data_IF_468406496092
#
_entry.id   IF_468406496092
#
_cell.length_a   1.000
_cell.length_b   1.000
_cell.length_c   1.000
_cell.angle_alpha   90.00
_cell.angle_beta   90.00
_cell.angle_gamma   90.00
#
_symmetry.space_group_name_H-M   'P 1'
#
loop_
_entity.id
_entity.type
_entity.pdbx_description
1 polymer ?
#
# COMPACT_ATOMS: atom_id res chain seq x y z
N UNK A 1 10.80 -23.66 6.30
CA UNK A 1 10.21 -23.34 5.39
C UNK A 1 11.13 -21.85 4.76
N UNK A 2 11.59 -22.10 3.45
CA UNK A 2 12.48 -20.93 2.75
C UNK A 2 11.48 -20.80 1.59
N UNK A 3 11.12 -19.32 1.62
CA UNK A 3 11.02 -18.45 -0.01
C UNK A 3 11.39 -18.21 -0.24
N UNK A 4 11.48 -18.49 -1.79
CA UNK A 4 12.86 -18.16 -2.53
C UNK A 4 11.96 -17.13 -3.83
N UNK A 5 12.64 -16.01 -4.27
CA UNK A 5 11.77 -14.81 -5.47
C UNK A 5 12.70 -14.43 -6.08
N UNK A 6 13.64 -15.28 -6.63
CA UNK A 6 14.95 -14.82 -7.62
C UNK A 6 15.57 -16.06 -7.77
N UNK A 7 16.25 -15.97 -9.09
CA UNK A 7 17.02 -17.10 -9.88
C UNK A 7 18.14 -16.87 -8.75
N UNK A 8 18.83 -16.12 -8.65
CA UNK A 8 20.08 -16.10 -7.41
C UNK A 8 19.87 -16.79 -6.23
N UNK A 9 18.85 -16.63 -5.63
CA UNK A 9 18.65 -17.23 -4.44
C UNK A 9 18.28 -18.38 -4.90
N UNK A 10 17.51 -18.99 -5.76
CA UNK A 10 17.69 -20.53 -6.32
C UNK A 10 18.75 -21.05 -6.58
N UNK A 11 19.28 -20.39 -7.49
CA UNK A 11 20.98 -21.14 -7.41
C UNK A 11 21.45 -21.37 -6.27
N UNK A 12 22.01 -20.85 -4.48
CA UNK A 12 22.68 -20.63 -3.62
C UNK A 12 21.94 -21.69 -3.10
N UNK A 13 20.73 -22.08 -2.97
CA UNK A 13 19.78 -22.75 -2.45
C UNK A 13 20.14 -24.18 -3.07
N UNK A 14 20.24 -24.32 -4.02
CA UNK A 14 20.32 -25.57 -5.14
C UNK A 14 22.24 -25.84 -4.37
N UNK A 15 22.98 -24.95 -4.72
CA UNK A 15 24.35 -25.08 -4.43
C UNK A 15 24.49 -25.52 -3.20
N UNK A 16 23.94 -25.00 -2.02
CA UNK A 16 24.17 -25.16 -0.66
C UNK A 16 22.94 -27.02 -0.43
N UNK A 17 22.61 -27.20 -1.57
CA UNK A 17 21.90 -28.84 -1.21
C UNK A 17 20.73 -28.56 -0.65
N UNK A 18 20.26 -27.32 -0.10
CA UNK A 18 19.09 -27.27 0.22
C UNK A 18 17.55 -28.19 -0.36
N UNK A 19 16.96 -29.17 1.03
CA UNK A 19 15.63 -30.13 0.45
C UNK A 19 14.86 -28.96 0.03
N UNK A 20 14.47 -29.49 -1.65
CA UNK A 20 13.19 -28.41 -1.91
C UNK A 20 12.00 -28.78 -1.85
N UNK A 21 11.50 -29.95 -0.83
CA UNK A 21 10.48 -29.66 -0.20
C UNK A 21 10.45 -28.85 0.91
N UNK A 22 11.31 -28.19 1.28
CA UNK A 22 11.25 -26.87 2.33
C UNK A 22 10.96 -25.62 1.82
N UNK A 23 11.48 -25.51 0.21
CA UNK A 23 11.14 -24.69 -0.43
C UNK A 23 10.30 -23.76 -1.05
N UNK A 24 9.48 -22.81 -0.74
CA UNK A 24 8.42 -22.14 -1.72
C UNK A 24 8.82 -21.56 -2.78
N UNK A 25 9.00 -21.75 -4.02
CA UNK A 25 9.62 -20.82 -5.05
C UNK A 25 7.96 -19.77 -5.66
N UNK A 26 8.63 -19.02 -6.10
CA UNK A 26 7.74 -17.73 -6.32
C UNK A 26 8.09 -16.90 -7.53
N UNK A 27 7.40 -16.61 -8.73
CA UNK A 27 7.81 -15.73 -9.60
C UNK A 27 8.81 -15.63 -10.40
N UNK A 28 9.67 -17.08 -10.20
CA UNK A 28 10.81 -17.46 -11.06
C UNK A 28 10.39 -17.65 -12.30
N UNK A 29 11.75 -17.74 -13.38
CA UNK A 29 11.77 -18.48 -14.43
C UNK A 29 12.63 -20.00 -13.41
N UNK A 30 12.41 -20.73 -14.28
CA UNK A 30 12.67 -21.85 -13.67
C UNK A 30 13.86 -23.20 -14.93
N UNK A 31 13.40 -22.30 -16.30
CA UNK A 31 14.10 -22.40 -17.23
C UNK A 31 15.69 -23.10 -17.10
N UNK A 32 16.23 -22.25 -16.72
CA UNK A 32 17.49 -21.83 -16.28
C UNK A 32 17.90 -23.09 -15.34
N UNK A 33 17.25 -23.50 -14.52
CA UNK A 33 17.31 -24.82 -13.58
C UNK A 33 16.69 -26.18 -13.74
N UNK A 34 16.60 -26.19 -15.16
CA UNK A 34 15.57 -27.68 -15.39
C UNK A 34 16.52 -28.92 -14.90
N UNK A 35 17.92 -28.69 -15.78
CA UNK A 35 18.01 -30.39 -15.00
C UNK A 35 18.74 -30.14 -14.13
N UNK A 36 19.44 -29.20 -13.29
CA UNK A 36 19.12 -28.99 -12.00
C UNK A 36 18.39 -30.01 -11.14
N UNK A 37 16.51 -29.35 -11.48
CA UNK A 37 15.72 -30.01 -10.80
C UNK A 37 15.39 -31.30 -11.12
N UNK A 38 15.27 -32.08 -12.54
CA UNK A 38 15.06 -33.28 -13.07
C UNK A 38 15.93 -34.22 -12.32
N UNK A 39 17.18 -34.01 -11.52
CA UNK A 39 17.91 -34.77 -10.69
C UNK A 39 17.49 -34.83 -9.41
N UNK A 40 16.45 -34.03 -9.18
CA UNK A 40 15.75 -34.54 -7.84
C UNK A 40 14.98 -35.33 -6.91
N UNK A 41 15.02 -35.81 -5.99
CA UNK A 41 13.90 -36.75 -6.09
C UNK A 41 13.13 -36.22 -4.19
N UNK A 42 13.60 -35.14 -4.09
CA UNK A 42 13.07 -34.81 -2.57
C UNK A 42 11.93 -33.29 -3.05
N UNK A 43 11.26 -33.71 -4.35
CA UNK A 43 10.12 -32.63 -4.55
C UNK A 43 8.78 -32.78 -4.29
N UNK A 44 8.66 -34.04 -3.48
CA UNK A 44 6.95 -34.14 -2.53
C UNK A 44 7.31 -32.99 -1.89
N UNK A 45 6.14 -32.06 -2.04
CA UNK A 45 5.67 -31.27 -1.04
C UNK A 45 6.55 -29.73 -1.61
N UNK A 46 7.35 -29.35 -2.29
CA UNK A 46 7.94 -28.33 -3.12
C UNK A 46 6.64 -27.16 -3.73
N UNK A 47 6.54 -25.94 -3.00
CA UNK A 47 4.87 -25.65 -3.89
C UNK A 47 5.86 -24.24 -4.72
N UNK A 48 5.34 -24.21 -5.49
CA UNK A 48 5.73 -23.42 -6.81
C UNK A 48 4.38 -22.61 -7.22
N UNK A 49 4.99 -21.22 -7.16
CA UNK A 49 3.37 -20.45 -7.40
C UNK A 49 4.36 -19.17 -8.16
N UNK A 50 3.04 -18.90 -9.28
CA UNK A 50 3.03 -18.37 -10.55
C UNK A 50 4.78 -18.30 -11.38
N UNK A 51 5.55 -19.63 -10.96
CA UNK A 51 7.06 -19.43 -11.71
C UNK A 51 6.37 -20.03 -13.47
N UNK A 52 7.49 -19.38 -14.33
CA UNK A 52 7.56 -19.69 -15.48
C UNK A 52 8.11 -21.14 -15.94
N UNK A 53 7.57 -22.25 -16.11
CA UNK A 53 7.93 -23.61 -15.89
C UNK A 53 8.27 -24.11 -17.36
N UNK A 54 9.35 -25.19 -17.63
CA UNK A 54 9.39 -26.06 -18.92
C UNK A 54 8.10 -26.92 -18.80
N UNK A 55 7.36 -26.95 -19.71
CA UNK A 55 6.64 -28.26 -20.15
C UNK A 55 6.81 -29.58 -19.11
N UNK A 56 7.90 -29.92 -19.87
CA UNK A 56 8.58 -31.28 -19.53
C UNK A 56 9.34 -31.02 -17.51
N UNK A 57 9.63 -30.15 -17.57
CA UNK A 57 9.84 -29.87 -15.94
C UNK A 57 8.63 -29.88 -14.93
N UNK A 58 7.41 -29.02 -15.45
CA UNK A 58 6.24 -28.56 -14.71
C UNK A 58 5.70 -30.44 -14.64
N UNK A 59 5.57 -31.16 -15.87
CA UNK A 59 5.29 -32.62 -15.45
C UNK A 59 5.69 -33.96 -14.46
N UNK A 60 7.22 -33.08 -14.73
CA UNK A 60 8.22 -34.05 -13.61
C UNK A 60 7.76 -33.93 -12.51
N UNK A 61 7.59 -32.22 -11.98
CA UNK A 61 7.78 -31.80 -10.74
C UNK A 61 6.05 -32.16 -10.03
N UNK A 62 5.05 -32.18 -11.01
CA UNK A 62 3.61 -32.88 -10.32
C UNK A 62 3.94 -34.25 -10.05
N UNK A 63 4.47 -35.10 -11.00
CA UNK A 63 4.79 -35.88 -11.17
C UNK A 63 5.38 -36.70 -9.66
N UNK A 64 6.07 -36.09 -9.04
CA UNK A 64 7.01 -36.33 -8.03
C UNK A 64 6.26 -35.72 -6.39
N UNK A 65 5.08 -35.09 -6.75
CA UNK A 65 4.46 -34.48 -5.80
C UNK A 65 4.95 -32.91 -5.11
N UNK A 66 4.85 -32.26 -6.48
CA UNK A 66 5.46 -30.97 -6.23
C UNK A 66 3.76 -30.27 -6.26
N UNK A 67 3.67 -28.93 -5.57
CA UNK A 67 2.05 -28.72 -5.99
C UNK A 67 2.58 -27.06 -6.85
N UNK A 68 2.16 -26.76 -8.04
CA UNK A 68 2.05 -25.74 -8.80
C UNK A 68 0.78 -25.35 -8.89
N UNK A 69 1.13 -24.01 -9.01
CA UNK A 69 0.14 -23.04 -8.67
C UNK A 69 0.44 -21.79 -10.25
N UNK A 70 -0.41 -22.28 -11.32
CA UNK A 70 0.23 -21.70 -12.67
C UNK A 70 0.33 -20.04 -12.40
N UNK A 71 1.27 -19.72 -13.33
CA UNK A 71 0.87 -18.11 -13.55
C UNK A 71 -0.32 -17.91 -14.53
N UNK A 72 -0.93 -17.14 -14.32
CA UNK A 72 -2.19 -16.71 -15.42
C UNK A 72 -2.25 -15.56 -16.45
N UNK A 73 -1.54 -16.56 -17.64
CA UNK A 73 -1.19 -15.23 -18.56
C UNK A 73 -1.80 -14.05 -18.98
N UNK A 74 -2.79 -14.14 -18.81
CA UNK A 74 -4.31 -12.97 -19.29
C UNK A 74 -4.03 -11.84 -17.87
N UNK A 75 -3.93 -12.51 -16.79
CA UNK A 75 -3.78 -11.43 -15.93
C UNK A 75 -3.23 -10.31 -15.75
N UNK A 76 -3.48 -8.93 -15.99
CA UNK A 76 -2.97 -7.79 -16.42
C UNK A 76 -1.62 -7.41 -15.19
N UNK A 77 -1.60 -7.95 -13.94
CA UNK A 77 -0.70 -7.67 -13.33
C UNK A 77 -0.12 -8.93 -12.74
N UNK A 78 1.23 -9.43 -12.45
CA UNK A 78 1.40 -10.30 -11.51
C UNK A 78 0.38 -10.55 -10.32
N UNK A 79 -0.09 -11.90 -10.27
CA UNK A 79 -0.78 -12.18 -8.92
C UNK A 79 0.24 -13.18 -7.97
N UNK A 80 1.02 -14.01 -8.34
CA UNK A 80 2.37 -13.81 -7.08
C UNK A 80 2.92 -13.17 -7.14
N UNK A 81 3.03 -12.14 -6.34
CA UNK A 81 3.76 -11.04 -5.82
C UNK A 81 5.23 -11.20 -4.52
N UNK A 82 6.10 -11.09 -5.00
CA UNK A 82 7.12 -11.12 -3.48
C UNK A 82 7.73 -10.04 -3.04
N UNK A 83 6.76 -8.89 -3.60
CA UNK A 83 6.79 -7.32 -3.03
C UNK A 83 6.09 -6.71 -3.83
N UNK A 84 5.44 -5.66 -3.19
CA UNK A 84 4.98 -4.15 -3.29
C UNK A 84 4.95 -3.61 -4.51
N UNK A 85 4.52 -2.98 -4.89
CA UNK A 85 4.53 -2.29 -6.42
C UNK A 85 5.35 -1.26 -5.84
N UNK A 86 6.40 -0.66 -6.93
CA UNK A 86 6.56 0.33 -7.59
C UNK A 86 5.74 1.27 -7.91
N UNK A 87 5.42 2.57 -7.77
CA UNK A 87 4.61 3.35 -8.62
C UNK A 87 5.09 2.84 -9.76
N UNK A 88 6.05 3.35 -10.73
CA UNK A 88 6.17 3.03 -12.41
C UNK A 88 5.65 1.49 -12.64
N UNK A 89 5.59 0.49 -11.83
CA UNK A 89 5.18 -0.67 -12.25
C UNK A 89 3.64 -0.23 -13.06
N UNK A 90 2.68 0.21 -12.12
CA UNK A 90 1.57 0.21 -12.32
C UNK A 90 1.21 1.59 -13.31
N UNK A 91 2.17 2.29 -13.80
CA UNK A 91 2.32 3.12 -15.12
C UNK A 91 2.45 2.84 -16.38
N UNK A 92 3.44 1.31 -16.20
CA UNK A 92 3.91 0.66 -17.70
C UNK A 92 2.92 0.78 -18.92
N UNK A 93 3.18 1.36 -19.46
CA UNK A 93 2.64 1.80 -20.67
C UNK A 93 2.02 3.18 -21.07
N UNK A 94 2.32 4.31 -20.15
CA UNK A 94 1.84 5.42 -19.50
C UNK A 94 1.98 6.64 -21.01
N UNK A 95 3.14 6.34 -21.47
CA UNK A 95 3.56 7.34 -22.67
C UNK A 95 2.39 6.68 -24.25
N UNK A 96 1.65 5.58 -23.83
CA UNK A 96 0.50 5.57 -24.82
C UNK A 96 -1.12 5.62 -24.08
N UNK A 97 -1.37 6.15 -23.05
CA UNK A 97 -2.49 6.66 -22.57
C UNK A 97 -2.53 5.88 -20.95
N UNK A 98 -3.09 6.57 -20.29
CA UNK A 98 -3.79 5.84 -18.96
C UNK A 98 -4.46 4.84 -19.33
N UNK A 99 -5.35 4.50 -20.25
CA UNK A 99 -6.02 3.59 -19.89
C UNK A 99 -5.12 2.01 -20.11
N UNK A 100 -4.23 2.32 -21.36
CA UNK A 100 -2.97 1.51 -21.46
C UNK A 100 -1.99 0.71 -20.79
N UNK A 101 -2.20 1.68 -19.27
CA UNK A 101 -1.18 1.49 -17.94
C UNK A 101 -2.13 -0.28 -17.09
N UNK A 102 -1.03 -1.21 -16.64
CA UNK A 102 -1.31 -2.06 -16.21
C UNK A 102 -2.39 -1.54 -15.05
N UNK A 103 -1.96 -0.49 -14.42
CA UNK A 103 -3.57 -0.30 -13.21
C UNK A 103 -4.62 -0.06 -13.80
N UNK A 104 -4.96 0.68 -15.02
CA UNK A 104 -6.05 0.42 -15.99
C UNK A 104 -6.64 -0.76 -16.28
N UNK A 105 -5.73 -1.64 -16.81
CA UNK A 105 -6.04 -2.89 -17.79
C UNK A 105 -6.36 -3.84 -16.57
N UNK A 106 -5.68 -3.70 -15.25
CA UNK A 106 -6.14 -4.53 -13.98
C UNK A 106 -7.39 -3.31 -13.45
N UNK A 107 -7.96 -2.62 -13.40
CA UNK A 107 -9.37 -2.20 -13.28
C UNK A 107 -10.56 -2.71 -14.10
N UNK A 108 -10.10 -2.72 -15.44
CA UNK A 108 -10.94 -3.10 -16.62
C UNK A 108 -11.42 -4.62 -15.84
N UNK A 109 -10.29 -5.36 -16.13
CA UNK A 109 -10.45 -6.79 -15.80
C UNK A 109 -11.10 -7.34 -14.88
N UNK A 110 -10.98 -6.36 -13.85
CA UNK A 110 -11.12 -6.36 -11.75
C UNK A 110 -12.65 -6.50 -11.89
N UNK A 111 -13.31 -5.32 -12.90
CA UNK A 111 -14.27 -4.49 -13.22
C UNK A 111 -15.74 -5.68 -14.26
N UNK A 112 -14.99 -6.61 -15.02
CA UNK A 112 -15.66 -7.09 -15.84
C UNK A 112 -16.59 -8.20 -15.17
N UNK A 113 -18.07 -8.22 -14.93
CA UNK A 113 -19.06 -9.00 -14.48
C UNK A 113 -19.10 -10.17 -15.09
N UNK A 114 -18.39 -10.64 -16.43
CA UNK A 114 -18.40 -12.02 -16.84
C UNK A 114 -17.11 -12.98 -15.65
N UNK A 115 -15.86 -12.05 -15.57
CA UNK A 115 -15.36 -12.33 -14.70
C UNK A 115 -15.28 -12.51 -13.15
N UNK A 116 -15.98 -11.33 -13.06
CA UNK A 116 -16.88 -11.37 -11.62
C UNK A 116 -17.67 -12.53 -11.09
N UNK A 117 -17.89 -13.55 -12.00
CA UNK A 117 -18.68 -14.83 -11.78
C UNK A 117 -18.05 -15.86 -11.77
N UNK A 118 -16.66 -16.05 -12.29
CA UNK A 118 -15.41 -16.82 -12.28
C UNK A 118 -15.41 -17.55 -11.00
N UNK A 119 -15.16 -18.51 -10.51
CA UNK A 119 -14.31 -18.61 -9.13
C UNK A 119 -12.86 -18.56 -9.31
N UNK A 120 -12.67 -19.21 -10.20
CA UNK A 120 -11.08 -18.62 -10.46
C UNK A 120 -10.64 -17.49 -10.86
N UNK A 121 -10.89 -16.67 -11.27
CA UNK A 121 -10.82 -15.25 -11.09
C UNK A 121 -10.90 -14.60 -9.78
N UNK A 122 -11.74 -15.50 -9.21
CA UNK A 122 -11.64 -14.95 -7.94
C UNK A 122 -11.18 -15.24 -6.73
N UNK A 123 -10.31 -16.58 -6.99
CA UNK A 123 -9.41 -17.03 -6.30
C UNK A 123 -8.03 -16.51 -6.71
N UNK A 124 -7.78 -16.09 -8.00
CA UNK A 124 -7.15 -15.30 -7.80
C UNK A 124 -6.93 -13.63 -7.20
N UNK A 125 -7.53 -12.82 -7.56
CA UNK A 125 -7.64 -11.68 -6.99
C UNK A 125 -7.41 -11.98 -5.58
N UNK A 126 -8.14 -12.93 -4.51
CA UNK A 126 -7.63 -12.95 -3.10
C UNK A 126 -6.64 -13.61 -3.13
N UNK A 127 -5.71 -14.52 -3.55
CA UNK A 127 -4.28 -14.79 -3.61
C UNK A 127 -3.10 -13.56 -4.40
N UNK A 128 -3.79 -12.65 -4.99
CA UNK A 128 -2.55 -11.18 -5.29
C UNK A 128 -3.17 -10.40 -3.91
N UNK A 129 -4.07 -10.46 -3.29
CA UNK A 129 -4.30 -9.21 -2.10
C UNK A 129 -3.71 -10.12 -0.76
N UNK A 130 -3.91 -11.48 -0.53
CA UNK A 130 -3.06 -11.98 0.62
C UNK A 130 -1.55 -11.47 0.34
N UNK A 131 -0.82 -11.60 -0.85
CA UNK A 131 0.77 -11.94 -1.26
C UNK A 131 0.56 -10.05 -1.02
N UNK A 132 -0.41 -8.87 -1.14
CA UNK A 132 -0.26 -7.86 -0.64
C UNK A 132 0.19 -6.93 0.80
N UNK A 133 -0.90 -8.08 1.55
CA UNK A 133 -1.07 -8.22 2.83
C UNK A 133 0.25 -8.63 3.71
N UNK A 134 0.66 -10.01 3.38
CA UNK A 134 1.86 -10.19 3.48
C UNK A 134 3.41 -9.52 2.89
N UNK A 135 3.50 -8.55 2.31
CA UNK A 135 4.65 -7.90 1.90
C UNK A 135 4.72 -6.38 2.18
N UNK A 136 3.15 -5.92 2.90
CA UNK A 136 2.90 -4.41 3.40
C UNK A 136 3.39 -5.16 5.25
N UNK A 137 2.71 -6.56 5.66
CA UNK A 137 3.12 -7.00 7.29
C UNK A 137 5.10 -6.66 7.01
N UNK A 138 5.51 -7.64 6.41
CA UNK A 138 6.83 -7.66 6.77
C UNK A 138 7.77 -6.19 6.00
N UNK A 139 7.57 -5.14 5.79
CA UNK A 139 7.74 -3.96 5.43
C UNK A 139 7.76 -3.07 6.37
N UNK A 140 6.55 -3.66 7.19
CA UNK A 140 6.11 -2.54 8.48
C UNK A 140 6.83 -3.51 10.01
N UNK A 141 7.18 -4.18 9.99
CA UNK A 141 7.94 -5.51 10.72
C UNK A 141 8.60 -4.84 11.74
N UNK A 142 8.24 -4.17 12.87
CA UNK A 142 9.51 -3.64 13.58
C UNK A 142 9.52 -2.11 13.85
N UNK A 143 8.35 -1.73 13.12
CA UNK A 143 8.33 0.09 12.45
C UNK A 143 7.00 0.60 12.97
N UNK A 144 7.37 2.09 13.51
CA UNK A 144 6.11 2.85 13.91
C UNK A 144 5.27 3.34 12.77
N UNK A 145 4.13 3.25 12.31
CA UNK A 145 2.98 3.61 10.74
C UNK A 145 2.10 4.90 11.77
N UNK A 146 2.09 5.58 10.89
CA UNK A 146 1.33 6.92 10.91
C UNK A 146 0.42 6.51 9.50
N UNK A 147 -1.00 6.07 9.94
CA UNK A 147 -2.14 5.99 9.06
C UNK A 147 -2.49 7.68 8.42
N UNK A 148 -2.38 8.42 7.10
CA UNK A 148 -2.83 9.69 7.07
C UNK A 148 -4.00 9.71 6.33
N UNK A 149 -5.08 9.64 6.57
CA UNK A 149 -6.93 9.84 5.79
C UNK A 149 -7.32 11.39 5.80
N UNK A 150 -8.17 11.27 4.47
CA UNK A 150 -8.33 12.53 4.11
C UNK A 150 -9.08 12.89 2.66
N UNK A 151 -10.13 13.44 2.16
CA UNK A 151 -10.93 13.08 1.38
C UNK A 151 -9.95 13.56 0.01
N UNK A 152 -10.01 12.90 -1.12
CA UNK A 152 -9.80 12.68 -2.40
C UNK A 152 -9.76 13.93 -2.90
N UNK A 153 -10.43 14.57 -3.04
CA UNK A 153 -10.85 16.28 -3.44
C UNK A 153 -10.00 16.88 -3.30
N UNK A 154 -9.11 16.84 -2.68
CA UNK A 154 -8.05 18.36 -2.86
C UNK A 154 -6.95 19.01 -3.81
N UNK A 155 -7.46 19.77 -4.66
CA UNK A 155 -6.29 20.25 -5.64
C UNK A 155 -5.20 20.47 -5.08
N UNK A 156 -3.83 20.21 -5.99
CA UNK A 156 -2.50 20.34 -5.76
C UNK A 156 -2.51 21.73 -5.79
N UNK A 157 -3.16 23.01 -5.78
CA UNK A 157 -2.75 24.36 -5.79
C UNK A 157 -3.46 24.60 -4.37
N UNK A 158 -4.26 23.96 -3.91
CA UNK A 158 -4.70 24.62 -2.21
C UNK A 158 -3.72 24.40 -1.12
N UNK A 159 -4.45 25.10 -0.35
CA UNK A 159 -3.76 25.44 1.30
C UNK A 159 -3.81 23.88 2.16
N UNK A 160 -4.71 23.50 1.53
CA UNK A 160 -5.13 22.43 2.46
C UNK A 160 -4.08 20.80 1.95
N UNK A 161 -4.23 20.77 0.34
CA UNK A 161 -2.68 19.98 0.07
C UNK A 161 -1.75 20.12 0.52
N UNK A 162 -0.97 21.87 0.48
CA UNK A 162 0.30 21.95 1.32
C UNK A 162 0.42 21.42 2.89
N UNK A 163 -0.84 21.51 3.31
CA UNK A 163 -0.94 21.18 5.08
C UNK A 163 -0.75 19.78 4.86
N UNK A 164 -1.34 18.79 4.48
CA UNK A 164 -1.33 17.55 4.25
C UNK A 164 0.03 16.87 3.73
N UNK A 165 1.19 17.58 2.59
CA UNK A 165 2.27 17.65 2.55
C UNK A 165 3.55 17.55 3.77
N UNK A 166 2.90 18.63 4.49
CA UNK A 166 3.83 19.26 5.71
C UNK A 166 3.69 18.12 6.61
N UNK A 167 2.69 17.74 7.04
CA UNK A 167 1.99 16.95 7.77
C UNK A 167 2.98 15.42 7.15
N UNK A 168 2.90 15.18 6.12
CA UNK A 168 3.48 13.83 5.59
C UNK A 168 5.14 13.76 5.90
N UNK A 169 5.96 14.95 5.57
CA UNK A 169 6.95 15.26 5.97
C UNK A 169 7.82 15.30 7.20
N UNK A 170 6.96 16.10 8.58
CA UNK A 170 7.08 15.97 9.48
C UNK A 170 6.98 14.87 10.38
N UNK A 171 6.40 14.05 9.44
CA UNK A 171 6.05 12.47 10.27
C UNK A 171 6.92 11.71 10.04
N UNK A 172 7.30 11.64 8.91
CA UNK A 172 9.04 11.19 8.28
C UNK A 172 10.32 11.78 9.09
N UNK A 173 9.79 13.01 9.08
CA UNK A 173 11.44 13.79 9.95
C UNK A 173 11.03 12.58 11.69
N UNK A 174 9.94 13.02 12.31
CA UNK A 174 10.07 12.37 13.11
C UNK A 174 10.17 10.65 13.45
N UNK A 175 10.77 10.12 12.57
CA UNK A 175 10.82 8.72 12.06
C UNK A 175 9.45 7.84 12.37
N UNK A 176 8.50 7.79 11.90
CA UNK A 176 7.50 7.19 11.25
C UNK A 176 7.06 7.02 9.61
N UNK A 177 6.93 5.62 9.41
CA UNK A 177 6.61 5.71 8.24
C UNK A 177 4.96 6.24 7.91
N UNK A 178 5.25 7.04 6.67
CA UNK A 178 3.33 7.41 6.37
C UNK A 178 2.67 6.39 5.36
N UNK A 179 1.40 6.20 6.15
CA UNK A 179 0.63 5.19 5.16
C UNK A 179 -0.80 6.01 4.72
N UNK A 180 -1.45 5.89 3.34
CA UNK A 180 -2.33 6.37 2.68
C UNK A 180 -3.29 5.91 2.26
N UNK A 181 -4.38 6.24 1.54
CA UNK A 181 -5.36 5.35 0.91
C UNK A 181 -4.19 5.31 -0.46
N UNK A 182 -3.32 6.11 -0.77
CA UNK A 182 -2.81 5.94 -2.34
C UNK A 182 -3.72 6.71 -3.14
N UNK A 183 -4.33 7.30 -2.72
CA UNK A 183 -5.68 8.26 -3.98
C UNK A 183 -4.78 9.05 -4.11
N UNK A 184 -5.44 10.74 -5.53
CA UNK A 184 -5.21 11.65 -5.29
C UNK A 184 -5.62 12.57 -3.92
N UNK A 185 -5.21 13.89 -4.28
CA UNK A 185 -5.63 15.02 -2.96
C UNK A 185 -4.70 14.42 -1.79
N UNK A 186 -5.59 14.34 -0.34
CA UNK A 186 -4.61 14.50 1.01
C UNK A 186 -4.02 12.92 0.77
N UNK A 187 -4.22 12.11 0.30
CA UNK A 187 -3.24 11.05 0.09
C UNK A 187 -2.08 11.01 -0.54
N UNK A 188 -2.01 11.93 -1.87
CA UNK A 188 -0.90 12.30 -2.73
C UNK A 188 -0.41 13.04 -2.13
N UNK A 189 -0.97 14.29 -1.36
CA UNK A 189 0.22 15.20 -0.88
C UNK A 189 1.04 14.48 0.62
N UNK A 190 -0.16 13.93 1.16
CA UNK A 190 0.84 12.70 2.41
C UNK A 190 1.83 12.76 2.02
N UNK A 191 1.84 11.97 0.92
CA UNK A 191 2.90 10.72 0.14
C UNK A 191 3.81 11.88 0.00
N UNK A 192 3.67 12.71 -1.30
CA UNK A 192 4.76 13.70 -1.36
C UNK A 192 5.55 14.36 -0.42
N UNK A 193 4.94 14.46 0.56
CA UNK A 193 5.88 15.01 2.14
C UNK A 193 6.55 14.17 2.72
N UNK A 194 6.10 12.71 2.24
CA UNK A 194 6.68 11.59 3.20
C UNK A 194 7.93 11.22 1.99
N UNK A 195 7.40 11.32 0.96
CA UNK A 195 8.84 11.32 0.43
C UNK A 195 9.49 11.98 0.09
N UNK A 196 9.51 13.63 0.23
CA UNK A 196 10.67 14.35 -0.37
C UNK A 196 11.35 14.48 1.81
N UNK A 197 12.44 14.32 1.57
CA UNK A 197 13.35 14.70 3.06
C UNK A 197 13.93 15.72 2.94
N UNK A 198 13.40 17.07 1.93
CA UNK A 198 13.65 18.79 2.10
C UNK A 198 12.39 19.29 1.81
N UNK A 199 12.81 20.53 2.36
CA UNK A 199 11.38 21.43 2.70
C UNK A 199 11.80 22.31 1.75
N UNK A 200 12.87 22.72 1.01
CA UNK A 200 13.05 23.24 -0.11
C UNK A 200 12.60 22.55 -1.51
N UNK A 201 12.58 21.42 -1.34
CA UNK A 201 12.38 20.25 -2.40
C UNK A 201 11.15 20.15 -2.59
N UNK A 202 10.22 20.16 -1.42
CA UNK A 202 8.71 19.74 -0.93
C UNK A 202 8.27 21.27 -1.41
N UNK A 203 8.44 22.23 -1.15
CA UNK A 203 8.02 23.78 -1.71
C UNK A 203 8.05 23.77 -2.93
N UNK A 204 9.54 23.18 -3.50
CA UNK A 204 9.67 23.31 -5.41
C UNK A 204 8.88 22.48 -5.82
N UNK A 205 8.54 21.03 -5.58
CA UNK A 205 7.29 20.13 -5.59
C UNK A 205 6.09 20.54 -6.04
N UNK A 206 5.59 21.36 -4.56
CA UNK A 206 3.95 21.83 -4.66
C UNK A 206 3.90 22.82 -5.73
N UNK A 207 5.11 23.80 -5.59
CA UNK A 207 4.88 24.81 -6.77
C UNK A 207 4.57 24.36 -8.16
N UNK A 208 5.06 23.56 -8.58
CA UNK A 208 5.20 22.58 -9.85
C UNK A 208 3.82 21.98 -10.25
N UNK A 209 3.39 21.10 -8.98
CA UNK A 209 2.68 20.57 -9.73
C UNK A 209 0.83 21.31 -9.48
N UNK A 210 1.06 22.37 -8.90
CA UNK A 210 0.06 23.25 -9.04
C UNK A 210 -0.41 23.52 -10.22
N UNK A 211 0.26 23.49 -11.40
CA UNK A 211 0.02 23.66 -12.77
C UNK A 211 -0.74 22.64 -13.35
N UNK A 212 -1.17 21.49 -12.96
CA UNK A 212 -1.94 20.29 -12.76
C UNK A 212 -2.73 19.83 -11.66
N UNK A 213 -3.58 20.96 -11.38
CA UNK A 213 -4.49 20.62 -9.84
C UNK A 213 -5.35 19.49 -9.87
N UNK A 214 -5.51 19.02 -10.54
CA UNK A 214 -6.37 17.76 -10.29
C UNK A 214 -6.13 17.05 -11.61
N UNK A 215 -6.56 15.52 -11.69
CA UNK A 215 -6.41 14.48 -12.44
C UNK A 215 -7.27 14.70 -13.18
N UNK A 216 -8.30 15.32 -13.36
CA UNK A 216 -9.32 15.80 -14.35
C UNK A 216 -9.27 16.91 -15.07
N UNK A 217 -9.51 16.88 -16.54
CA UNK A 217 -9.87 16.06 -17.42
C UNK A 217 -8.92 14.63 -17.70
N UNK A 218 -7.31 15.09 -17.56
CA UNK A 218 -6.55 13.90 -17.84
C UNK A 218 -5.68 13.46 -16.71
N UNK A 219 -5.56 12.09 -16.85
CA UNK A 219 -5.05 11.76 -15.77
C UNK A 219 -3.67 11.41 -16.54
N UNK A 220 -3.17 11.47 -17.55
CA UNK A 220 -2.11 11.28 -18.84
C UNK A 220 -1.31 12.32 -17.94
N UNK A 221 -2.04 13.81 -17.86
CA UNK A 221 -1.00 15.12 -17.89
C UNK A 221 -0.62 15.22 -16.28
N UNK A 222 -1.24 14.91 -15.26
CA UNK A 222 -2.01 14.69 -14.15
C UNK A 222 -0.27 13.87 -13.61
N UNK A 223 -0.56 12.26 -13.92
CA UNK A 223 0.56 11.43 -14.04
C UNK A 223 2.05 11.55 -14.09
N UNK A 224 1.90 12.42 -15.61
CA UNK A 224 3.28 12.71 -16.13
C UNK A 224 4.14 13.83 -15.39
N UNK A 225 3.37 14.98 -15.18
CA UNK A 225 4.06 15.82 -14.66
C UNK A 225 4.63 15.00 -12.90
N UNK A 226 3.56 14.51 -12.22
CA UNK A 226 4.06 13.76 -11.06
C UNK A 226 5.02 13.18 -11.76
N UNK A 227 5.54 12.28 -12.45
CA UNK A 227 6.74 11.80 -12.74
C UNK A 227 7.76 12.47 -12.64
N UNK A 228 8.13 13.21 -13.79
CA UNK A 228 8.79 15.06 -13.71
C UNK A 228 9.26 15.75 -12.62
N UNK A 229 8.25 15.76 -11.60
CA UNK A 229 7.84 15.71 -10.17
C UNK A 229 8.90 14.96 -9.81
N UNK A 230 8.56 13.86 -9.34
CA UNK A 230 9.32 12.47 -8.59
C UNK A 230 10.73 12.36 -9.18
N UNK A 231 10.92 12.33 -10.08
CA UNK A 231 12.32 12.57 -11.12
C UNK A 231 13.07 14.16 -9.97
N UNK A 232 13.12 14.72 -10.40
CA UNK A 232 13.56 16.16 -9.69
C UNK A 232 13.98 15.99 -8.44
N UNK A 233 12.96 15.76 -7.62
CA UNK A 233 12.75 15.69 -6.19
C UNK A 233 13.97 14.63 -5.64
N UNK A 234 13.77 13.17 -6.25
CA UNK A 234 14.52 12.22 -5.81
C UNK A 234 15.88 12.25 -6.54
N UNK A 235 16.70 13.21 -7.01
CA UNK A 235 17.75 13.57 -6.92
C UNK A 235 18.98 12.51 -7.91
N UNK A 236 18.06 11.91 -8.29
CA UNK A 236 18.32 10.12 -9.44
C UNK A 236 18.37 9.14 -8.64
N UNK A 237 18.17 8.91 -7.37
CA UNK A 237 18.03 7.38 -6.22
C UNK A 237 16.71 7.07 -7.13
N UNK A 238 17.06 5.77 -7.75
CA UNK A 238 16.18 5.18 -8.24
C UNK A 238 14.77 4.05 -7.69
N UNK A 239 15.40 3.50 -6.10
CA UNK A 239 14.85 3.18 -5.09
C UNK A 239 15.60 3.63 -3.70
N UNK A 240 14.81 3.60 -2.88
CA UNK A 240 15.35 3.82 -1.43
C UNK A 240 14.95 2.55 -0.76
N UNK A 241 16.41 1.69 -0.23
CA UNK A 241 16.30 0.49 0.43
C UNK A 241 15.24 0.72 1.71
N UNK A 242 14.82 1.55 2.36
CA UNK A 242 14.18 1.94 3.62
C UNK A 242 13.12 2.87 2.71
N UNK A 243 11.98 2.11 2.74
CA UNK A 243 10.77 3.05 2.30
C UNK A 243 10.08 3.24 3.36
N UNK A 244 9.59 4.37 3.11
CA UNK A 244 8.52 5.54 4.31
C UNK A 244 7.70 6.39 3.96
N UNK A 245 6.98 5.70 2.95
CA UNK A 245 6.30 6.71 2.08
C UNK A 245 5.31 5.36 1.62
N UNK A 246 3.65 4.35 2.01
CA UNK A 246 3.25 3.55 1.32
C UNK A 246 1.89 4.21 1.08
N UNK A 247 1.51 3.72 -0.09
CA UNK A 247 0.43 4.08 -0.41
C UNK A 247 -0.83 2.49 -0.74
N UNK A 248 -1.97 2.87 0.22
CA UNK A 248 -2.67 1.15 -0.35
C UNK A 248 -4.16 2.04 -0.98
N UNK A 249 -3.70 1.63 -2.07
CA UNK A 249 -4.96 2.36 -2.67
C UNK A 249 -5.91 0.84 -3.05
N UNK A 250 -6.57 0.63 -3.73
CA UNK A 250 -7.86 -0.16 -4.35
C UNK A 250 -8.02 -0.10 -5.73
N UNK A 251 -8.26 -1.14 -6.52
CA UNK A 251 -8.95 -1.24 -8.19
C UNK A 251 -10.65 -1.27 -7.81
N UNK A 252 -11.08 -1.33 -6.41
CA UNK A 252 -12.57 -1.04 -6.47
C UNK A 252 -13.30 0.51 -6.59
N UNK A 253 -12.03 1.59 -7.04
CA UNK A 253 -12.30 2.77 -6.57
C UNK A 253 -11.61 3.27 -8.13
N UNK A 254 -11.93 2.44 -9.24
CA UNK A 254 -10.61 2.94 -10.47
C UNK A 254 -11.19 3.86 -11.03
N UNK A 255 -11.96 4.95 -10.27
CA UNK A 255 -11.94 6.30 -10.95
C UNK A 255 -10.80 7.07 -10.35
N UNK A 256 -10.72 6.81 -9.16
CA UNK A 256 -9.16 7.16 -8.48
C UNK A 256 -7.70 6.74 -8.68
N UNK A 257 -6.95 7.37 -9.49
CA UNK A 257 -5.42 6.80 -10.00
C UNK A 257 -5.15 6.70 -9.01
N UNK A 258 -3.58 5.94 -8.85
CA UNK A 258 -3.37 5.91 -7.60
C UNK A 258 -1.61 6.52 -7.49
N UNK A 259 -1.55 7.39 -6.98
CA UNK A 259 -0.31 8.73 -6.64
C UNK A 259 1.00 7.49 -6.51
N UNK A 260 1.75 8.42 -7.14
CA UNK A 260 3.14 8.37 -7.67
C UNK A 260 4.15 8.59 -6.70
N UNK A 261 4.28 9.39 -5.59
CA UNK A 261 4.98 9.84 -4.68
C UNK A 261 5.02 9.00 -3.04
N UNK A 262 4.87 7.53 -3.60
CA UNK A 262 5.47 6.44 -2.82
C UNK A 262 6.17 5.49 -2.94
N UNK A 263 6.97 4.93 -1.64
CA UNK A 263 8.33 4.31 -2.05
C UNK A 263 7.60 3.06 -2.50
N UNK A 264 6.72 2.46 -1.99
CA UNK A 264 5.85 1.36 -2.07
C UNK A 264 4.37 1.44 -2.65
N UNK A 265 3.90 1.08 -3.34
CA UNK A 265 2.63 0.81 -3.25
C UNK A 265 1.49 -0.98 -2.89
N UNK A 266 0.69 -1.32 -1.97
CA UNK A 266 -0.43 -2.41 -1.68
C UNK A 266 -1.22 -2.20 -2.77
N UNK A 267 -1.20 -2.71 -3.32
CA UNK A 267 -2.99 -1.92 -4.28
C UNK A 267 -3.59 -2.86 -3.77
N UNK A 268 -4.95 -2.91 -3.36
CA UNK A 268 -5.74 -4.77 -3.56
C UNK A 268 -7.23 -4.30 -4.61
N UNK A 269 -7.41 -5.42 -4.88
CA UNK A 269 -9.24 -6.16 -5.11
C UNK A 269 -9.98 -5.62 -4.28
N UNK A 270 -9.81 -6.14 -3.16
CA UNK A 270 -10.68 -6.33 -2.10
C UNK A 270 -10.45 -4.87 -0.98
N UNK A 271 -11.94 -4.21 -1.75
CA UNK A 271 -11.89 -2.75 -0.61
C UNK A 271 -11.55 -2.88 0.85
N UNK A 272 -12.04 -4.33 1.18
CA UNK A 272 -13.03 -4.62 2.93
C UNK A 272 -11.25 -4.89 3.40
N UNK A 273 -10.18 -5.94 3.03
CA UNK A 273 -8.93 -5.94 3.22
C UNK A 273 -8.14 -5.09 3.09
N UNK A 274 -8.31 -4.08 1.86
CA UNK A 274 -7.79 -2.82 1.79
C UNK A 274 -7.82 -1.81 3.60
N UNK A 275 -9.29 -1.45 3.35
CA UNK A 275 -9.51 -0.72 4.43
C UNK A 275 -9.49 -0.77 5.79
N UNK A 276 -9.30 -1.95 6.04
CA UNK A 276 -8.68 -3.02 7.42
C UNK A 276 -7.28 -2.93 7.52
N UNK A 277 -6.68 -3.27 6.48
CA UNK A 277 -5.27 -3.19 6.60
C UNK A 277 -5.17 -2.18 6.65
N UNK A 278 -5.04 -0.54 6.08
CA UNK A 278 -4.96 0.70 6.38
C UNK A 278 -4.77 0.94 7.63
N UNK A 279 -5.96 0.65 8.53
CA UNK A 279 -6.32 0.93 9.64
C UNK A 279 -5.72 0.31 10.57
N UNK A 280 -5.47 -1.23 10.54
CA UNK A 280 -4.35 -1.99 11.65
C UNK A 280 -3.17 -2.00 11.79
N UNK A 281 -2.54 -1.75 10.41
CA UNK A 281 -1.20 -1.50 9.94
C UNK A 281 -0.95 -0.07 10.71
N UNK A 282 -1.34 1.11 11.10
CA UNK A 282 -1.12 1.98 11.38
C UNK A 282 -1.00 2.15 13.05
N UNK A 283 -0.17 1.22 13.75
CA UNK A 283 0.07 0.89 14.45
C UNK A 283 1.01 2.08 15.17
N UNK A 284 0.92 2.68 15.09
CA UNK A 284 1.07 4.60 16.45
C UNK A 284 0.04 5.56 16.31
N UNK A 285 -0.41 5.74 15.11
CA UNK A 285 -1.79 6.06 15.32
C UNK A 285 -2.38 6.53 13.38
N UNK A 286 -3.47 7.51 13.50
CA UNK A 286 -4.47 7.92 12.78
C UNK A 286 -4.01 9.57 12.57
N UNK A 287 -3.72 10.27 11.61
CA UNK A 287 -4.32 11.48 11.51
C UNK A 287 -5.23 11.66 10.28
N UNK A 288 -6.31 12.01 10.71
CA UNK A 288 -7.37 12.27 10.02
C UNK A 288 -7.76 13.84 9.47
N UNK A 289 -7.62 13.86 8.65
CA UNK A 289 -8.00 15.66 7.69
C UNK A 289 -9.28 15.64 7.34
N UNK A 290 -9.76 16.87 6.99
CA UNK A 290 -11.38 16.76 6.02
C UNK A 290 -11.54 16.11 5.18
N UNK A 291 -12.60 15.59 5.44
CA UNK A 291 -13.27 14.47 4.29
C UNK A 291 -14.50 14.12 4.37
N UNK A 292 -15.11 13.16 3.78
CA UNK A 292 -16.23 12.37 3.66
C UNK A 292 -16.72 11.25 3.98
N UNK A 293 -17.35 10.79 3.47
CA UNK A 293 -17.93 9.00 3.76
C UNK A 293 -17.45 7.75 3.95
N UNK A 294 -16.18 8.27 3.09
CA UNK A 294 -14.58 7.07 3.50
C UNK A 294 -14.33 8.03 4.34
N UNK A 295 -13.72 8.67 4.46
CA UNK A 295 -12.85 9.21 5.96
C UNK A 295 -13.96 8.93 7.36
N UNK A 296 -15.16 9.39 7.17
CA UNK A 296 -15.84 8.87 8.26
C UNK A 296 -16.23 7.67 8.80
N UNK A 297 -16.21 6.56 7.76
CA UNK A 297 -15.86 4.89 8.19
C UNK A 297 -14.35 4.36 8.50
N UNK A 298 -13.46 5.32 8.30
CA UNK A 298 -12.31 5.07 8.43
C UNK A 298 -12.06 5.60 10.26
N UNK A 299 -12.56 6.47 10.20
CA UNK A 299 -12.89 7.38 11.58
C UNK A 299 -13.42 6.00 12.70
N UNK A 300 -14.42 5.41 12.76
CA UNK A 300 -14.91 4.32 13.46
C UNK A 300 -14.52 2.86 12.93
N UNK A 301 -13.79 2.84 12.23
CA UNK A 301 -13.37 1.91 12.27
C UNK A 301 -11.67 1.63 13.13
N UNK A 302 -11.22 2.74 13.05
CA UNK A 302 -9.99 3.05 13.75
C UNK A 302 -10.58 3.32 15.70
N UNK A 303 -11.91 3.83 15.85
CA UNK A 303 -12.35 3.61 17.01
C UNK A 303 -12.54 2.30 17.98
N UNK A 304 -13.28 1.65 17.04
CA UNK A 304 -13.52 0.29 17.66
C UNK A 304 -12.35 -0.04 17.85
N UNK A 305 -11.13 -0.98 17.82
CA UNK A 305 -10.20 -1.60 18.47
C UNK A 305 -9.69 -0.91 20.09
N UNK A 306 -9.83 0.34 19.78
CA UNK A 306 -9.42 1.36 20.90
C UNK A 306 -10.77 1.54 22.06
N UNK A 307 -12.11 1.18 21.75
CA UNK A 307 -13.35 1.08 22.54
C UNK A 307 -13.28 -0.49 23.26
N UNK A 308 -13.21 -1.90 22.62
CA UNK A 308 -13.30 -2.88 22.94
C UNK A 308 -11.39 -3.40 23.30
N UNK A 309 -10.64 -2.06 23.47
CA UNK A 309 -9.22 -2.51 24.25
C UNK A 309 -9.60 -3.13 25.95
N UNK A 310 -8.89 -3.98 26.42
CA UNK A 310 -9.09 -4.41 27.77
C UNK A 310 -8.11 -3.90 28.63
N UNK A 311 -8.40 -3.68 29.44
CA UNK A 311 -7.80 -3.06 30.94
C UNK A 311 -6.55 -3.67 31.18
N UNK A 312 -6.98 -4.94 31.39
CA UNK A 312 -6.09 -6.20 31.50
C UNK A 312 -5.57 -7.15 30.77
N UNK A 313 -5.12 -6.05 29.49
CA UNK A 313 -3.67 -6.59 28.87
C UNK A 313 -2.66 -5.23 28.87
N UNK A 314 -1.91 -5.22 30.06
CA UNK A 314 -0.49 -4.33 29.97
C UNK A 314 0.36 -4.66 28.76
N UNK A 315 0.87 -3.47 28.38
CA UNK A 315 1.95 -3.68 27.65
C UNK A 315 1.52 -3.45 25.80
N UNK A 316 0.20 -3.25 25.50
CA UNK A 316 0.37 -2.78 24.15
C UNK A 316 -0.08 -1.14 24.27
N UNK A 317 0.80 -0.31 23.75
CA UNK A 317 0.97 1.20 23.50
C UNK A 317 -0.59 1.18 22.30
N UNK A 318 -1.63 1.59 22.85
CA UNK A 318 -2.74 1.89 22.32
C UNK A 318 -2.42 3.07 20.80
N UNK A 319 -2.75 2.71 19.69
CA UNK A 319 -2.38 3.63 18.79
C UNK A 319 -3.24 5.07 18.91
N UNK A 320 -2.86 6.31 18.44
CA UNK A 320 -3.75 7.55 18.62
C UNK A 320 -4.65 8.00 17.53
N UNK A 321 -5.64 8.24 18.40
CA UNK A 321 -6.18 8.78 16.55
C UNK A 321 -6.51 10.53 16.92
N UNK A 322 -5.75 11.31 16.12
CA UNK A 322 -6.26 12.40 15.53
C UNK A 322 -7.36 13.29 14.98
N UNK A 323 -8.17 13.44 15.22
CA UNK A 323 -8.77 14.36 14.46
C UNK A 323 -8.61 15.61 14.07
N UNK A 324 -8.17 16.26 12.96
CA UNK A 324 -7.36 18.06 12.56
C UNK A 324 -9.08 18.47 11.79
N UNK A 325 -9.35 19.70 12.54
CA UNK A 325 -10.36 20.48 12.03
C UNK A 325 -11.18 20.80 12.87
N UNK A 326 -11.56 21.40 13.55
CA UNK A 326 -12.81 21.36 15.09
C UNK A 326 -13.93 21.59 14.19
N UNK A 327 -14.12 22.49 13.69
CA UNK A 327 -15.37 23.04 13.18
C UNK A 327 -15.98 21.35 12.11
N UNK A 328 -15.30 20.97 11.09
CA UNK A 328 -15.69 19.92 10.30
C UNK A 328 -15.63 18.83 10.92
N UNK A 329 -15.56 18.70 12.43
CA UNK A 329 -15.50 17.32 12.86
C UNK A 329 -16.94 17.59 14.21
N UNK A 330 -16.85 18.91 14.22
CA UNK A 330 -17.97 19.22 16.11
C UNK A 330 -19.68 19.31 15.18
N UNK A 331 -19.39 20.50 13.92
CA UNK A 331 -20.33 20.88 13.53
C UNK A 331 -20.80 20.49 11.73
N UNK A 332 -19.54 20.06 11.35
CA UNK A 332 -20.48 20.02 9.53
C UNK A 332 -20.98 18.74 9.38
N UNK A 333 -19.40 17.68 9.97
CA UNK A 333 -19.40 15.78 10.00
C UNK A 333 -19.42 15.83 11.17
N UNK A 334 -20.56 15.91 12.42
CA UNK A 334 -20.58 15.86 13.95
C UNK A 334 -19.70 14.34 14.26
N UNK A 335 -19.02 14.14 13.92
CA UNK A 335 -18.25 13.03 14.56
C UNK A 335 -17.45 12.35 15.97
N UNK A 336 -16.83 13.95 15.97
CA UNK A 336 -16.50 14.07 17.48
C UNK A 336 -17.32 13.91 18.55
N UNK A 337 -18.53 14.80 18.15
CA UNK A 337 -19.24 14.54 20.01
C UNK A 337 -19.71 12.67 20.10
N UNK A 338 -19.88 11.79 18.91
CA UNK A 338 -20.18 10.61 19.34
C UNK A 338 -18.99 10.01 19.73
N UNK A 339 -17.65 10.19 19.02
CA UNK A 339 -16.60 9.44 19.36
C UNK A 339 -15.89 9.56 21.16
N UNK A 340 -16.21 10.70 21.66
CA UNK A 340 -16.36 11.56 22.83
C UNK A 340 -17.47 10.78 23.63
N UNK A 341 -18.71 10.41 22.99
CA UNK A 341 -19.69 9.71 23.85
C UNK A 341 -19.30 8.09 23.98
N UNK A 342 -18.58 7.79 23.02
CA UNK A 342 -18.35 6.10 23.10
C UNK A 342 -16.97 6.09 24.00
N UNK A 343 -16.01 6.98 24.27
CA UNK A 343 -14.66 7.08 24.78
C UNK A 343 -14.96 7.50 26.32
N UNK A 344 -16.22 8.05 26.79
CA UNK A 344 -16.41 8.30 27.89
C UNK A 344 -16.25 7.11 29.30
N UNK A 345 -14.69 7.23 29.94
CA UNK A 345 -15.28 6.57 30.97
C UNK A 345 -14.43 5.20 30.68
N UNK A 346 -13.28 4.78 29.36
CA UNK A 346 -12.67 4.18 28.93
C UNK A 346 -11.51 4.30 28.78
N UNK A 347 -10.23 3.81 28.92
CA UNK A 347 -8.86 3.76 28.12
C UNK A 347 -9.07 4.42 26.95
N UNK A 348 -9.80 4.85 26.31
CA UNK A 348 -9.72 5.41 24.73
C UNK A 348 -9.82 6.48 24.60
N UNK A 349 -10.37 7.02 25.73
CA UNK A 349 -10.46 8.30 25.89
C UNK A 349 -9.37 9.24 25.92
N UNK A 350 -7.92 8.77 27.01
CA UNK A 350 -6.36 9.37 26.52
C UNK A 350 -6.04 9.17 24.97
N UNK A 351 -6.89 8.31 24.04
CA UNK A 351 -6.05 8.08 22.54
C UNK A 351 -6.69 8.83 21.38
N UNK A 352 -8.15 9.00 21.61
CA UNK A 352 -8.73 10.37 20.97
C UNK A 352 -8.81 11.82 21.29
N UNK A 353 -8.51 12.27 20.21
CA UNK A 353 -7.66 13.87 20.30
C UNK A 353 -8.62 14.69 19.22
N UNK A 354 -8.91 15.93 19.22
CA UNK A 354 -9.38 16.85 17.92
C UNK A 354 -8.31 18.23 18.25
N UNK A 355 -7.43 18.36 17.74
CA UNK A 355 -7.45 19.94 16.88
C UNK A 355 -7.32 20.10 15.72
N UNK A 356 -7.05 21.75 16.14
CA UNK A 356 -6.99 22.66 15.05
C UNK A 356 -6.02 22.77 13.89
N UNK A 357 -5.23 22.77 14.18
CA UNK A 357 -3.73 22.68 13.54
C UNK A 357 -3.09 21.94 13.13
N UNK A 358 -1.50 21.67 12.56
CA UNK A 358 -0.63 20.81 12.07
C UNK A 358 0.17 20.72 13.61
N UNK A 359 0.76 21.87 14.07
CA UNK A 359 1.50 21.55 15.01
C UNK A 359 1.36 21.11 16.35
N UNK A 360 -0.14 21.33 16.54
CA UNK A 360 -0.70 20.52 17.75
C UNK A 360 -1.04 19.01 17.75
N UNK A 361 -1.71 18.57 16.40
CA UNK A 361 -1.28 17.21 15.96
C UNK A 361 0.14 16.43 16.30
N UNK A 362 0.67 17.31 14.96
CA UNK A 362 2.48 16.92 15.88
C UNK A 362 3.05 16.89 17.17
N UNK A 363 2.45 17.32 18.39
CA UNK A 363 2.44 16.57 19.59
C UNK A 363 2.01 15.63 19.84
N UNK A 364 1.37 14.48 19.56
CA UNK A 364 0.47 13.30 19.59
C UNK A 364 1.64 12.15 18.83
N UNK A 365 2.64 12.80 17.98
CA UNK A 365 3.49 11.79 17.26
C UNK A 365 5.31 12.36 17.57
N UNK A 366 5.43 12.22 18.72
CA UNK A 366 6.76 12.71 18.83
C UNK A 366 8.04 12.17 18.36
N UNK A 367 9.46 13.12 17.86
CA UNK A 367 10.41 12.50 17.48
C UNK A 367 10.60 11.15 18.20
N UNK A 368 11.78 10.25 17.82
CA UNK A 368 12.15 9.08 18.82
C UNK A 368 13.76 9.67 19.76
#
# INVERSE_FOLDING_TARGET
MQEIHSGEALRAALDAGTPLNQLRLEGIDLAPFEQRLFGRTDLEGLVVLGCSIPTTLDLHLRRHGAIIFPKEPNAPVSIYRARLYHPAELYTGLSHGYATTADAQAYEWAMDTELGKDTYISMLKAIHDDAMSDNLADLLEGRRAVGVMGGHNLERDTGGYRLAAELGHRLVEAGYVVLTGGGPGAMEAANLGAFTRSPDKLAHALERLAAVPSFRPSIDEWAQLAFDVRRDISNGQARDDNPHSIGIPTWFYGHEPPNIFCHAIAKYFSNAEREDGLVTRSNAGIVVLPGAAGTVQEIFQACTPLYYHDEDRPGADLPRLVLVGLQHWTETLPAWPLIRALAAGRPMAEHVHIVDDLDAAMEHFPAR
#
